data_IF_457997509666
#
_entry.id   IF_457997509666
#
_cell.length_a   1.000
_cell.length_b   1.000
_cell.length_c   1.000
_cell.angle_alpha   90.00
_cell.angle_beta   90.00
_cell.angle_gamma   90.00
#
_symmetry.space_group_name_H-M   'P 1'
#
loop_
_entity.id
_entity.type
_entity.pdbx_description
1 polymer ?
#
# COMPACT_ATOMS: atom_id res chain seq x y z
N UNK A 1 -16.40 3.69 17.03
CA UNK A 1 -17.24 4.06 15.84
C UNK A 1 -16.61 5.14 14.98
N UNK A 2 -16.28 5.50 13.74
CA UNK A 2 -15.74 6.04 12.61
C UNK A 2 -16.41 7.40 12.10
N UNK A 3 -16.35 8.39 12.60
CA UNK A 3 -16.77 9.83 11.90
C UNK A 3 -16.19 9.86 10.22
N UNK A 4 -17.23 9.57 9.80
CA UNK A 4 -16.53 9.68 7.93
C UNK A 4 -16.80 11.76 7.67
N UNK A 5 -15.38 12.23 7.08
CA UNK A 5 -15.36 13.51 7.00
C UNK A 5 -14.26 13.09 5.25
N UNK A 6 -15.22 14.07 4.46
CA UNK A 6 -14.88 14.62 3.18
C UNK A 6 -13.58 15.37 2.84
N UNK A 7 -12.20 14.85 2.32
CA UNK A 7 -11.26 16.01 2.41
C UNK A 7 -10.77 15.82 0.14
N UNK A 8 -10.75 17.03 0.02
CA UNK A 8 -10.68 17.43 -1.14
C UNK A 8 -9.33 16.56 -1.72
N UNK A 9 -8.93 16.22 -2.90
CA UNK A 9 -7.96 15.79 -3.26
C UNK A 9 -7.73 16.78 -4.45
N UNK A 10 -6.09 16.74 -4.82
CA UNK A 10 -5.82 17.91 -5.96
C UNK A 10 -6.38 17.24 -7.41
N UNK A 11 -6.87 16.28 -7.37
CA UNK A 11 -7.63 15.87 -8.74
C UNK A 11 -9.27 16.08 -8.33
N UNK A 12 -9.69 17.04 -7.70
CA UNK A 12 -11.11 17.35 -7.38
C UNK A 12 -12.02 16.44 -6.58
N UNK A 13 -11.18 15.05 -7.08
CA UNK A 13 -12.16 13.90 -5.96
C UNK A 13 -12.10 14.04 -4.58
N UNK A 14 -13.35 13.62 -3.87
CA UNK A 14 -13.09 13.59 -2.06
C UNK A 14 -13.14 12.04 -1.76
N UNK A 15 -11.69 12.37 -0.96
CA UNK A 15 -11.13 11.03 -0.07
C UNK A 15 -12.17 11.09 1.22
N UNK A 16 -13.17 9.72 1.41
CA UNK A 16 -13.53 9.72 2.48
C UNK A 16 -12.65 9.28 3.66
N UNK A 17 -12.28 9.81 4.63
CA UNK A 17 -11.57 9.93 5.81
C UNK A 17 -12.86 9.52 6.70
N UNK A 18 -12.55 8.15 7.59
CA UNK A 18 -12.84 7.88 9.03
C UNK A 18 -11.46 8.35 10.33
N UNK A 19 -12.36 9.10 11.22
CA UNK A 19 -11.52 9.75 12.13
C UNK A 19 -12.41 8.82 13.56
N UNK A 20 -11.23 7.77 13.82
CA UNK A 20 -11.45 7.06 14.84
C UNK A 20 -12.00 8.18 16.26
N UNK A 21 -12.91 7.71 17.03
CA UNK A 21 -12.33 8.12 18.58
C UNK A 21 -11.27 8.61 19.57
N UNK A 22 -11.08 9.39 20.27
CA UNK A 22 -9.83 9.70 20.75
C UNK A 22 -9.25 8.47 21.60
N UNK A 23 -10.37 7.67 22.22
CA UNK A 23 -9.86 6.37 22.65
C UNK A 23 -9.56 4.74 21.35
N UNK A 24 -10.27 5.03 20.73
CA UNK A 24 -10.01 4.33 19.70
C UNK A 24 -8.28 4.27 19.01
N UNK A 25 -8.05 5.28 18.99
CA UNK A 25 -6.65 6.09 18.16
C UNK A 25 -5.89 5.77 19.26
N UNK A 26 -6.05 5.77 20.79
CA UNK A 26 -5.14 5.37 21.69
C UNK A 26 -4.87 4.03 21.73
N UNK A 27 -5.91 3.26 21.95
CA UNK A 27 -5.65 2.03 21.56
C UNK A 27 -4.97 1.44 20.31
N UNK A 28 -5.52 1.78 19.15
CA UNK A 28 -5.00 1.50 17.50
C UNK A 28 -3.65 1.58 18.06
N UNK A 29 -3.09 3.07 18.56
CA UNK A 29 -1.46 3.43 18.68
C UNK A 29 -0.83 2.24 19.18
N UNK A 30 -1.45 2.04 20.64
CA UNK A 30 -0.60 0.64 21.83
C UNK A 30 -0.92 -0.50 20.91
N UNK A 31 -2.05 -0.82 20.29
CA UNK A 31 -1.78 -2.53 19.32
C UNK A 31 -1.06 -2.35 18.22
N UNK A 32 -0.50 -1.00 17.71
CA UNK A 32 0.44 -0.87 16.19
C UNK A 32 1.71 -0.51 17.20
N UNK A 33 2.27 0.18 18.27
CA UNK A 33 3.66 -0.37 18.77
C UNK A 33 3.95 -1.54 19.47
N UNK A 34 2.97 -2.44 19.70
CA UNK A 34 3.07 -3.99 19.77
C UNK A 34 3.32 -4.91 18.36
N UNK A 35 2.63 -4.65 17.40
CA UNK A 35 1.95 -5.18 16.27
C UNK A 35 3.19 -4.77 14.88
N UNK A 36 3.69 -3.57 15.12
CA UNK A 36 4.82 -2.97 14.16
C UNK A 36 5.97 -3.51 13.85
N UNK A 37 7.16 -3.98 15.13
CA UNK A 37 8.47 -4.42 15.25
C UNK A 37 8.20 -6.14 14.90
N UNK A 38 7.27 -6.81 15.10
CA UNK A 38 6.89 -8.28 14.40
C UNK A 38 6.69 -7.97 12.88
N UNK A 39 5.53 -7.59 12.56
CA UNK A 39 5.72 -7.50 10.59
C UNK A 39 7.09 -6.71 10.11
N UNK A 40 7.85 -6.14 10.63
CA UNK A 40 8.76 -4.85 10.27
C UNK A 40 9.83 -6.25 9.94
N UNK A 41 9.91 -6.72 10.97
CA UNK A 41 11.05 -8.15 11.01
C UNK A 41 11.01 -8.36 9.73
N UNK A 42 9.56 -8.91 8.87
CA UNK A 42 9.38 -9.51 7.64
C UNK A 42 9.52 -8.95 6.27
N UNK A 43 9.35 -7.38 6.49
CA UNK A 43 8.57 -6.50 5.23
C UNK A 43 9.96 -6.27 4.61
N UNK A 44 9.37 -6.43 3.31
CA UNK A 44 11.10 -6.55 2.54
C UNK A 44 11.54 -5.01 1.99
N UNK A 45 12.88 -5.23 1.77
CA UNK A 45 13.61 -3.86 1.52
C UNK A 45 13.25 -3.16 0.22
N UNK A 46 12.29 -3.20 -0.24
CA UNK A 46 11.27 -3.00 -1.47
C UNK A 46 10.07 -2.01 -1.03
N UNK A 47 9.60 -2.20 -0.24
CA UNK A 47 8.84 -1.28 1.22
C UNK A 47 9.37 -0.44 1.23
N UNK A 48 8.68 0.61 1.13
CA UNK A 48 9.03 2.18 1.97
C UNK A 48 8.10 2.85 2.68
N UNK A 49 6.89 2.87 2.39
CA UNK A 49 5.74 3.38 2.96
C UNK A 49 5.27 3.56 4.03
N UNK A 50 5.12 4.14 4.94
CA UNK A 50 4.69 4.27 6.57
C UNK A 50 5.59 3.34 7.17
N UNK A 51 6.52 3.08 6.98
CA UNK A 51 7.70 2.22 7.67
C UNK A 51 8.56 2.84 8.63
N UNK A 52 9.29 2.77 10.08
CA UNK A 52 9.50 3.32 10.80
C UNK A 52 11.19 3.33 9.86
N UNK A 53 12.16 4.43 9.83
CA UNK A 53 13.14 4.47 9.17
C UNK A 53 13.18 4.63 7.70
N UNK A 54 12.01 4.10 7.45
CA UNK A 54 12.11 4.65 5.85
C UNK A 54 11.28 5.50 5.06
N UNK A 55 11.78 6.37 4.28
CA UNK A 55 11.15 7.44 3.52
C UNK A 55 10.68 7.40 2.05
N UNK A 56 10.36 8.41 1.83
CA UNK A 56 10.03 8.43 0.10
C UNK A 56 11.30 9.00 -0.20
N UNK A 57 12.11 9.73 0.29
CA UNK A 57 13.58 9.97 -0.35
C UNK A 57 14.03 9.04 -0.26
N UNK A 58 14.59 7.95 0.05
CA UNK A 58 15.02 6.75 0.11
C UNK A 58 14.29 5.76 -1.48
N UNK A 59 12.74 5.99 -1.39
CA UNK A 59 12.53 5.30 -2.19
C UNK A 59 12.92 6.07 -4.11
N UNK A 60 12.82 7.38 -3.63
CA UNK A 60 13.19 7.67 -4.91
C UNK A 60 14.56 8.28 -5.02
N UNK A 61 15.50 7.65 -4.04
CA UNK A 61 16.96 7.25 -4.34
C UNK A 61 16.87 6.26 -5.52
N UNK A 62 16.04 4.92 -4.50
CA UNK A 62 16.31 3.86 -5.43
C UNK A 62 16.14 3.52 -6.65
N UNK A 63 15.08 4.49 -7.04
CA UNK A 63 14.52 4.18 -8.49
C UNK A 63 15.50 5.02 -9.10
N UNK A 64 16.45 6.37 -8.82
CA UNK A 64 17.31 7.33 -9.64
C UNK A 64 18.50 5.76 -9.82
N UNK A 65 18.71 5.42 -8.68
CA UNK A 65 19.99 4.61 -9.24
C UNK A 65 19.69 3.40 -9.89
N UNK A 66 18.51 2.61 -10.05
CA UNK A 66 18.27 1.67 -10.88
C UNK A 66 17.89 2.47 -11.95
N UNK A 67 17.21 3.53 -12.82
CA UNK A 67 17.47 4.32 -13.97
C UNK A 67 19.08 4.37 -14.56
N UNK A 68 19.92 4.64 -13.44
CA UNK A 68 21.77 4.77 -13.87
C UNK A 68 22.03 3.47 -14.16
N UNK A 69 21.38 2.42 -13.70
CA UNK A 69 21.50 0.94 -14.29
C UNK A 69 21.40 0.60 -15.37
N UNK A 70 20.28 1.30 -16.43
CA UNK A 70 20.16 0.82 -17.68
C UNK A 70 18.74 0.59 -17.26
N UNK A 71 17.52 0.82 -16.17
CA UNK A 71 16.61 -0.07 -15.75
C UNK A 71 15.04 0.81 -16.62
N UNK A 72 15.11 1.22 -17.70
CA UNK A 72 14.68 2.19 -18.31
C UNK A 72 12.60 2.06 -18.48
N UNK A 73 12.67 0.54 -18.55
CA UNK A 73 11.00 0.44 -18.85
C UNK A 73 10.02 0.03 -17.52
N UNK A 74 9.64 1.58 -16.81
CA UNK A 74 8.64 1.32 -16.17
C UNK A 74 7.42 0.90 -15.79
N UNK A 75 6.92 0.16 -15.40
CA UNK A 75 5.61 -0.01 -15.25
C UNK A 75 5.24 0.35 -13.77
N UNK A 76 4.28 1.69 -13.74
CA UNK A 76 3.51 2.43 -13.36
C UNK A 76 2.40 1.88 -12.78
N UNK A 77 1.90 1.27 -10.96
CA UNK A 77 0.93 1.21 -10.81
C UNK A 77 -0.16 1.40 -9.59
N UNK A 78 -0.98 1.66 -9.96
CA UNK A 78 -2.01 2.39 -9.00
C UNK A 78 -2.93 1.42 -8.74
N UNK A 79 -3.44 1.29 -7.43
CA UNK A 79 -4.67 0.35 -6.89
C UNK A 79 -5.82 1.22 -6.36
N UNK A 80 -6.88 0.87 -7.14
CA UNK A 80 -8.05 1.56 -7.18
C UNK A 80 -8.61 1.35 -6.14
N UNK A 81 -8.82 2.18 -5.26
CA UNK A 81 -9.68 2.39 -4.01
C UNK A 81 -9.28 0.83 -3.20
N UNK A 82 -7.97 0.86 -2.54
CA UNK A 82 -7.09 -0.25 -2.27
C UNK A 82 -7.31 -0.11 -0.81
N UNK A 83 -7.73 0.95 -0.05
CA UNK A 83 -8.48 0.98 1.71
C UNK A 83 -9.83 0.31 1.56
N UNK A 84 -10.96 0.94 0.62
CA UNK A 84 -11.94 -0.15 0.42
C UNK A 84 -12.10 -1.30 -0.19
N UNK A 85 -10.99 -1.69 -0.89
CA UNK A 85 -11.15 -3.08 -1.42
C UNK A 85 -10.63 -4.40 -0.97
N UNK A 86 -9.52 -3.93 0.80
CA UNK A 86 -8.96 -4.98 1.63
C UNK A 86 -10.36 -6.09 2.18
N UNK A 87 -9.65 -7.24 1.63
CA UNK A 87 -10.64 -7.93 2.27
C UNK A 87 -10.39 -8.45 3.51
N UNK A 88 -11.50 -8.21 4.36
CA UNK A 88 -11.59 -8.40 6.03
C UNK A 88 -10.53 -10.23 6.25
N UNK A 89 -10.93 -11.18 5.37
CA UNK A 89 -11.03 -12.65 5.73
C UNK A 89 -9.68 -12.69 5.71
N UNK A 90 -9.23 -11.96 4.38
CA UNK A 90 -7.84 -12.01 3.82
C UNK A 90 -6.30 -11.52 4.82
N UNK A 91 -7.02 -10.40 5.26
CA UNK A 91 -5.88 -9.46 5.99
C UNK A 91 -5.92 -10.20 7.44
N UNK A 92 -7.18 -10.71 7.91
CA UNK A 92 -6.93 -11.17 9.34
C UNK A 92 -6.68 -12.88 9.07
N UNK A 93 -6.32 -13.51 8.32
CA UNK A 93 -5.56 -14.82 7.96
C UNK A 93 -3.99 -14.20 7.50
N UNK A 94 -3.59 -13.12 7.28
CA UNK A 94 -2.38 -13.15 6.47
C UNK A 94 -1.83 -12.29 8.44
N UNK A 95 -2.24 -11.68 9.01
CA UNK A 95 -2.02 -11.20 10.45
C UNK A 95 -2.12 -12.62 11.50
N UNK A 96 -2.88 -13.63 11.47
CA UNK A 96 -3.07 -14.74 11.99
C UNK A 96 -1.72 -15.72 11.82
N UNK A 97 -1.17 -15.34 11.00
CA UNK A 97 0.52 -16.19 10.29
C UNK A 97 1.36 -16.10 11.56
N UNK A 98 1.36 -14.80 12.22
CA UNK A 98 2.40 -14.21 12.71
C UNK A 98 1.82 -13.81 14.08
N UNK A 99 0.47 -13.79 14.52
CA UNK A 99 -0.04 -13.39 16.22
C UNK A 99 -1.12 -14.36 16.20
N UNK A 100 -0.60 -14.70 17.35
CA UNK A 100 -1.80 -16.09 17.77
C UNK A 100 -2.54 -15.44 18.83
N UNK A 101 -2.26 -14.10 19.45
CA UNK A 101 -2.85 -13.83 20.36
C UNK A 101 -4.57 -13.26 19.94
N UNK A 102 -5.82 -14.40 20.68
CA UNK A 102 -7.04 -14.07 20.08
C UNK A 102 -7.64 -12.93 20.34
N UNK A 103 -7.14 -12.43 21.51
CA UNK A 103 -7.82 -10.90 21.87
C UNK A 103 -7.29 -9.69 20.90
N UNK A 104 -5.85 -9.93 20.34
CA UNK A 104 -5.56 -8.93 19.80
C UNK A 104 -6.17 -9.14 18.27
N UNK A 105 -6.62 -10.39 17.75
CA UNK A 105 -7.22 -10.67 16.25
C UNK A 105 -8.31 -10.06 16.39
N UNK A 106 -9.29 -10.23 17.87
CA UNK A 106 -10.69 -10.01 18.33
C UNK A 106 -10.85 -8.36 17.79
N UNK A 107 -9.71 -7.84 18.66
CA UNK A 107 -9.71 -6.35 18.38
C UNK A 107 -9.47 -5.50 17.46
N UNK A 108 -8.38 -6.01 16.21
CA UNK A 108 -8.23 -5.67 14.77
C UNK A 108 -9.71 -6.10 14.10
N UNK A 109 -10.30 -7.25 13.89
CA UNK A 109 -11.31 -7.34 13.59
C UNK A 109 -12.28 -6.37 13.90
N UNK A 110 -12.65 -6.45 15.48
CA UNK A 110 -13.33 -4.96 15.67
C UNK A 110 -13.15 -4.11 15.30
N UNK A 111 -12.22 -3.56 14.82
CA UNK A 111 -11.84 -1.88 14.12
C UNK A 111 -12.08 -1.66 12.74
N UNK A 112 -11.64 -3.21 12.23
CA UNK A 112 -12.19 -3.55 10.77
C UNK A 112 -13.70 -3.52 10.44
N UNK A 113 -14.40 -4.28 11.04
CA UNK A 113 -15.96 -4.26 11.01
C UNK A 113 -16.57 -3.10 11.25
N UNK A 114 -15.68 -1.92 12.47
CA UNK A 114 -16.46 -0.78 13.06
C UNK A 114 -16.79 0.03 11.63
N UNK A 115 -18.29 0.14 11.52
CA UNK A 115 -19.10 1.08 10.49
C UNK A 115 -18.67 2.09 10.76
N UNK A 116 -18.81 2.79 9.94
CA UNK A 116 -18.62 3.89 9.44
C UNK A 116 -20.29 4.53 9.78
N UNK A 117 -19.76 5.87 10.25
CA UNK A 117 -21.29 7.41 10.51
C UNK A 117 -20.85 8.12 9.45
N UNK A 118 -22.07 8.34 8.81
CA UNK A 118 -22.24 9.24 7.29
C UNK A 118 -23.65 9.45 8.05
N UNK A 119 -23.73 11.34 7.99
CA UNK A 119 -25.16 11.98 8.37
C UNK A 119 -26.02 11.35 9.15
N UNK A 120 -25.40 10.49 10.55
CA UNK A 120 -26.68 9.99 11.29
C UNK A 120 -26.55 8.61 11.30
N UNK A 121 -26.71 8.02 9.74
CA UNK A 121 -26.52 6.55 9.50
C UNK A 121 -25.31 6.06 9.70
N UNK A 122 -25.24 4.65 10.41
CA UNK A 122 -24.14 3.82 10.80
C UNK A 122 -24.33 2.32 9.47
N UNK A 123 -23.09 2.77 9.15
CA UNK A 123 -23.39 1.42 7.93
C UNK A 123 -22.08 0.65 7.97
N UNK A 124 -22.40 -0.75 8.54
CA UNK A 124 -21.24 -1.98 8.63
C UNK A 124 -20.90 -1.55 7.49
N UNK A 125 -19.20 -2.01 7.70
CA UNK A 125 -18.16 -1.85 6.55
C UNK A 125 -17.87 -3.54 6.05
N UNK A 126 -18.63 -3.91 4.72
CA UNK A 126 -18.23 -5.21 4.69
C UNK A 126 -16.97 -5.71 4.00
N UNK A 127 -16.03 -4.60 3.62
CA UNK A 127 -14.55 -4.31 3.18
C UNK A 127 -13.90 -3.24 3.27
N UNK A 128 -12.62 -3.54 2.93
CA UNK A 128 -11.62 -2.32 3.58
C UNK A 128 -11.50 -2.18 4.99
N UNK A 129 -10.33 -1.20 5.30
CA UNK A 129 -9.60 -0.52 6.24
C UNK A 129 -10.04 1.24 6.57
N UNK A 130 -10.57 1.66 7.80
CA UNK A 130 -10.91 2.66 7.55
C UNK A 130 -10.01 3.67 7.69
N UNK A 131 -10.02 4.47 6.65
CA UNK A 131 -9.04 5.84 6.09
C UNK A 131 -8.98 6.40 7.71
N UNK A 132 -7.57 6.74 8.16
CA UNK A 132 -7.60 7.53 9.25
C UNK A 132 -7.49 6.82 10.83
N UNK A 133 -7.46 5.28 10.96
CA UNK A 133 -7.24 4.56 11.86
C UNK A 133 -5.86 4.87 11.85
N UNK A 134 -5.32 5.06 12.82
CA UNK A 134 -4.08 4.59 13.56
C UNK A 134 -3.21 3.88 12.94
N UNK A 135 -4.09 2.19 12.72
CA UNK A 135 -3.07 1.25 12.94
C UNK A 135 -3.08 0.76 11.67
N UNK A 136 -4.29 1.14 10.49
CA UNK A 136 -4.56 1.11 9.60
C UNK A 136 -3.94 1.13 8.03
N UNK A 137 -2.05 1.98 8.16
CA UNK A 137 -1.17 1.95 7.49
C UNK A 137 -0.61 0.70 7.73
N UNK A 138 -0.38 0.34 8.76
CA UNK A 138 0.34 -0.97 9.11
C UNK A 138 -0.33 -2.21 8.45
N UNK A 139 -2.07 -2.32 8.65
CA UNK A 139 -2.19 -3.56 8.05
C UNK A 139 -2.89 -3.54 6.48
N UNK A 140 -2.88 -2.43 6.17
CA UNK A 140 -2.62 -2.15 4.19
C UNK A 140 -0.98 -2.59 4.14
N UNK A 141 -0.52 -2.24 4.63
CA UNK A 141 1.23 -2.89 4.48
C UNK A 141 1.45 -4.42 4.29
N UNK A 142 1.27 -5.11 5.65
CA UNK A 142 0.95 -6.38 5.72
C UNK A 142 -0.33 -7.04 4.78
N UNK A 143 -1.02 -6.36 4.26
CA UNK A 143 -1.90 -7.10 3.03
C UNK A 143 -0.98 -7.19 1.63
N UNK A 144 -0.53 -5.76 1.14
CA UNK A 144 0.21 -5.63 0.25
C UNK A 144 1.61 -6.51 0.20
N UNK A 145 2.28 -7.11 1.70
CA UNK A 145 3.30 -7.58 1.61
C UNK A 145 3.65 -8.98 0.43
N UNK A 146 2.21 -10.01 0.60
CA UNK A 146 2.09 -10.82 -0.17
C UNK A 146 2.42 -10.46 -1.87
N UNK A 147 2.19 -9.39 -2.44
CA UNK A 147 3.01 -9.12 -3.50
C UNK A 147 4.42 -8.75 -3.29
N UNK A 148 4.87 -8.09 -2.15
CA UNK A 148 6.46 -8.17 -2.28
C UNK A 148 7.64 -9.53 -2.31
N UNK A 149 6.41 -10.57 -1.31
CA UNK A 149 7.39 -11.93 -1.41
C UNK A 149 7.05 -12.51 -2.57
N UNK A 150 5.93 -12.74 -2.99
CA UNK A 150 5.82 -13.53 -4.23
C UNK A 150 6.35 -13.18 -5.76
N UNK A 151 6.62 -11.61 -5.59
CA UNK A 151 7.54 -10.99 -6.68
C UNK A 151 8.67 -11.49 -6.36
N UNK A 152 9.69 -10.94 -5.12
CA UNK A 152 10.68 -10.77 -4.51
C UNK A 152 11.02 -12.79 -5.46
N UNK A 153 9.98 -13.36 -4.52
CA UNK A 153 10.49 -15.07 -4.79
C UNK A 153 10.60 -15.55 -6.35
N UNK A 154 9.37 -14.98 -7.06
CA UNK A 154 9.15 -15.43 -8.73
C UNK A 154 9.16 -14.67 -9.89
N UNK A 155 9.59 -13.37 -9.70
CA UNK A 155 9.72 -12.49 -10.56
C UNK A 155 10.60 -11.42 -10.33
N UNK A 156 11.66 -11.48 -9.23
CA UNK A 156 12.68 -10.89 -9.08
C UNK A 156 13.33 -10.69 -10.49
N UNK A 157 13.97 -11.50 -11.43
CA UNK A 157 14.54 -11.42 -12.99
C UNK A 157 13.72 -10.40 -13.64
N UNK A 158 12.83 -9.93 -13.50
CA UNK A 158 11.86 -9.09 -14.55
C UNK A 158 12.02 -7.67 -14.16
N UNK A 159 12.50 -7.74 -13.35
CA UNK A 159 12.60 -5.94 -12.87
C UNK A 159 12.44 -5.92 -11.33
N UNK A 160 12.91 -4.93 -10.70
CA UNK A 160 13.13 -4.18 -9.14
C UNK A 160 11.75 -3.39 -9.31
N UNK A 161 10.71 -4.36 -8.07
CA UNK A 161 9.97 -3.64 -7.18
C UNK A 161 10.34 -2.43 -6.37
N UNK A 162 9.54 -1.60 -6.16
CA UNK A 162 9.85 0.29 -5.22
C UNK A 162 8.59 0.08 -5.15
N UNK A 163 8.02 0.27 -3.70
CA UNK A 163 6.44 0.56 -3.37
C UNK A 163 6.18 1.46 -2.40
N UNK A 164 5.63 2.26 -2.32
CA UNK A 164 5.19 3.67 -1.36
C UNK A 164 3.65 3.29 -0.74
N UNK A 165 3.19 2.79 0.13
CA UNK A 165 1.94 2.10 0.19
C UNK A 165 1.39 1.52 -0.76
N UNK A 166 0.39 2.13 -1.50
CA UNK A 166 -0.67 1.40 -2.50
C UNK A 166 0.39 1.67 -3.79
N UNK A 167 0.66 2.38 -4.03
CA UNK A 167 1.14 3.48 -5.13
C UNK A 167 3.04 2.34 -5.37
N UNK A 168 3.14 1.61 -6.25
CA UNK A 168 4.31 1.13 -6.41
C UNK A 168 4.55 0.77 -8.13
N UNK A 169 5.69 0.76 -8.44
CA UNK A 169 6.52 1.33 -9.56
C UNK A 169 7.43 -0.10 -9.92
N UNK A 170 7.26 -0.74 -11.23
CA UNK A 170 8.46 -1.69 -11.32
C UNK A 170 9.41 -1.40 -11.94
N UNK A 171 10.74 -1.10 -12.14
CA UNK A 171 11.85 -1.12 -13.29
C UNK A 171 12.74 -2.47 -13.77
N UNK A 172 12.38 -2.23 -15.03
CA UNK A 172 12.65 -3.10 -15.99
C UNK A 172 13.98 -2.93 -17.05
N UNK A 173 14.84 -3.98 -17.39
CA UNK A 173 15.93 -3.78 -17.98
C UNK A 173 15.46 -3.51 -20.05
N UNK A 174 13.70 -4.75 -20.31
CA UNK A 174 13.75 -4.71 -21.61
C UNK A 174 12.10 -4.18 -21.33
N UNK A 175 11.52 -4.10 -22.80
CA UNK A 175 10.02 -3.81 -22.70
C UNK A 175 9.86 -5.28 -21.95
N UNK A 176 9.94 -6.30 -23.32
CA UNK A 176 9.51 -7.47 -22.54
C UNK A 176 9.57 -7.80 -21.48
N UNK A 177 10.50 -7.37 -20.30
CA UNK A 177 10.50 -7.86 -19.66
C UNK A 177 9.24 -6.79 -18.30
N UNK A 178 8.88 -5.64 -18.93
CA UNK A 178 8.29 -5.15 -18.15
C UNK A 178 6.53 -5.32 -18.74
N UNK A 179 6.11 -5.92 -19.72
CA UNK A 179 5.19 -6.69 -20.08
C UNK A 179 5.06 -7.64 -19.52
N UNK A 180 6.15 -9.31 -19.11
CA UNK A 180 5.93 -10.04 -18.23
C UNK A 180 5.76 -9.54 -16.69
N UNK A 181 6.13 -8.37 -16.55
CA UNK A 181 6.02 -8.34 -15.01
C UNK A 181 4.77 -7.75 -14.95
N UNK A 182 4.27 -6.71 -15.76
CA UNK A 182 2.93 -6.88 -15.71
C UNK A 182 1.72 -7.67 -15.83
N UNK A 183 2.24 -8.73 -16.39
CA UNK A 183 1.03 -9.71 -16.38
C UNK A 183 1.36 -10.61 -15.11
N UNK A 184 2.67 -10.58 -14.51
CA UNK A 184 2.35 -11.27 -13.12
C UNK A 184 1.94 -10.81 -11.99
N UNK A 185 2.10 -9.12 -11.77
CA UNK A 185 1.35 -8.26 -10.97
C UNK A 185 0.11 -8.59 -10.98
N UNK A 186 -0.54 -8.02 -12.42
CA UNK A 186 -1.74 -9.00 -12.63
C UNK A 186 -2.38 -10.33 -11.59
N UNK A 187 -1.77 -11.00 -11.83
CA UNK A 187 -1.92 -12.39 -11.26
C UNK A 187 -1.99 -12.53 -10.16
N UNK A 188 -0.75 -11.77 -9.21
CA UNK A 188 -1.17 -11.37 -7.82
C UNK A 188 -1.57 -10.39 -7.61
N UNK A 189 -2.27 -9.57 -8.21
CA UNK A 189 -3.30 -8.70 -7.44
C UNK A 189 -4.49 -9.09 -7.93
N UNK A 190 -4.69 -10.01 -8.79
CA UNK A 190 -6.00 -10.68 -9.28
C UNK A 190 -6.62 -11.29 -7.76
N UNK A 191 -5.15 -12.56 -7.12
CA UNK A 191 -5.85 -13.36 -6.33
C UNK A 191 -5.59 -12.64 -4.95
N UNK A 192 -5.44 -11.88 -4.73
CA UNK A 192 -5.56 -10.35 -3.60
C UNK A 192 -7.33 -10.01 -3.79
N UNK A 193 -7.45 -9.83 -4.83
CA UNK A 193 -9.28 -9.43 -5.32
C UNK A 193 -8.91 -7.93 -5.25
N UNK A 194 -7.78 -7.39 -5.40
CA UNK A 194 -7.60 -6.07 -5.65
C UNK A 194 -7.80 -5.92 -7.57
N UNK A 195 -8.00 -4.65 -7.97
CA UNK A 195 -8.22 -3.88 -9.11
C UNK A 195 -7.39 -3.10 -9.08
N UNK A 196 -6.68 -2.59 -10.18
CA UNK A 196 -5.63 -1.52 -10.23
C UNK A 196 -5.94 -0.72 -11.65
N UNK A 197 -4.90 0.63 -11.68
CA UNK A 197 -4.49 1.23 -13.21
C UNK A 197 -3.39 1.05 -13.88
N UNK A 198 -3.50 0.52 -14.40
CA UNK A 198 -1.96 0.67 -15.25
C UNK A 198 -1.89 2.03 -16.30
N UNK A 199 -0.58 3.00 -15.63
CA UNK A 199 0.16 3.80 -16.50
C UNK A 199 1.62 2.90 -17.18
N UNK A 200 1.36 2.47 -18.23
CA UNK A 200 2.01 1.88 -19.13
C UNK A 200 3.17 3.14 -19.41
N UNK A 201 4.67 3.67 -19.35
CA UNK A 201 5.52 4.11 -19.84
C UNK A 201 6.30 4.10 -20.45
N UNK A 202 6.82 4.24 -21.81
CA UNK A 202 7.88 3.37 -22.07
C UNK A 202 9.03 4.70 -22.03
N UNK A 203 9.97 4.65 -21.16
CA UNK A 203 11.47 5.87 -20.70
C UNK A 203 12.46 5.80 -22.36
N UNK A 204 11.45 5.75 -23.55
CA UNK A 204 12.82 6.18 -24.78
C UNK A 204 13.39 7.68 -24.42
N UNK A 205 12.84 8.54 -23.41
CA UNK A 205 13.34 9.86 -23.20
C UNK A 205 13.80 10.31 -21.87
N UNK A 206 14.85 10.39 -21.26
CA UNK A 206 15.96 10.77 -20.39
C UNK A 206 14.94 11.95 -19.49
N UNK A 207 14.28 12.66 -19.75
CA UNK A 207 13.07 13.28 -19.20
C UNK A 207 11.86 12.00 -18.59
N UNK A 208 11.68 11.25 -18.94
CA UNK A 208 10.18 10.42 -18.06
C UNK A 208 10.98 9.25 -16.46
N UNK A 209 12.08 9.53 -16.52
CA UNK A 209 12.41 8.79 -14.83
C UNK A 209 12.94 10.00 -14.42
N UNK A 210 13.11 11.31 -14.79
CA UNK A 210 12.89 12.62 -13.89
C UNK A 210 10.99 13.10 -13.31
N UNK A 211 10.32 12.91 -14.70
CA UNK A 211 8.50 12.73 -14.69
C UNK A 211 8.43 11.41 -13.47
N UNK A 212 8.63 10.44 -13.35
CA UNK A 212 7.67 9.68 -12.19
C UNK A 212 8.96 9.76 -11.08
N UNK A 213 10.13 10.33 -10.97
CA UNK A 213 10.84 11.13 -9.79
C UNK A 213 9.90 11.89 -9.51
N UNK A 214 8.98 12.92 -10.45
CA UNK A 214 8.82 14.23 -9.95
C UNK A 214 7.30 14.01 -9.58
N UNK A 215 6.65 12.78 -10.40
CA UNK A 215 5.24 12.44 -9.81
C UNK A 215 5.12 12.04 -8.12
N UNK A 216 6.54 11.61 -8.40
CA UNK A 216 6.20 10.32 -6.71
C UNK A 216 6.79 11.66 -5.66
N UNK A 217 7.96 12.60 -6.01
CA UNK A 217 8.14 13.94 -5.13
C UNK A 217 7.25 14.59 -5.02
N UNK A 218 6.01 15.13 -6.01
CA UNK A 218 4.81 15.50 -5.44
C UNK A 218 4.15 14.87 -4.61
N UNK A 219 3.97 13.33 -4.69
CA UNK A 219 2.74 12.75 -3.67
C UNK A 219 3.61 12.39 -2.08
N UNK A 220 4.95 12.77 -2.54
CA UNK A 220 5.71 12.36 -0.95
C UNK A 220 6.20 14.09 -0.82
N UNK A 221 6.15 14.85 -1.20
CA UNK A 221 6.32 16.41 -0.37
C UNK A 221 4.92 16.67 -0.46
N UNK A 222 4.00 16.32 -0.74
CA UNK A 222 2.71 16.83 0.58
C UNK A 222 2.39 16.41 1.57
N UNK A 223 3.96 16.34 2.63
CA UNK A 223 4.00 16.03 4.23
C UNK A 223 4.21 17.60 4.50
#
# INVERSE_FOLDING_TARGET
>A
MVLRRYVPKADGKQRPLGIPTVRDRVAQMAAKLVLEPVFEADFLPCSYGFRPKRSATMALEKLRKLGAKGHHHVLDADIRDYFGSIDHEKLMKLVARRVSDRRMLKLLRGWLEAGVMEGGAVSASVAGVPQGGVISPLLSNIYLHVLDRLWTKQSAPLGTLVRYADDFVVLCRTKKDCEQAEARVRAILARLGLSYTLRRRDAQSSTMAKRVLNSWATICGSE
#
